data_IF_366223753226
#
_entry.id   IF_366223753226
#
_cell.length_a   1.000
_cell.length_b   1.000
_cell.length_c   1.000
_cell.angle_alpha   90.00
_cell.angle_beta   90.00
_cell.angle_gamma   90.00
#
_symmetry.space_group_name_H-M   'P 1'
#
loop_
_entity.id
_entity.type
_entity.pdbx_description
1 polymer ?
#
# COMPACT_ATOMS: atom_id res chain seq x y z
N UNK A 1 -1.60 19.02 -17.44
CA UNK A 1 -2.41 18.72 -15.53
C UNK A 1 -1.56 17.92 -15.26
N UNK A 2 -1.58 18.32 -13.76
CA UNK A 2 -0.70 17.25 -12.60
C UNK A 2 -1.64 17.56 -11.74
N UNK A 3 -2.69 16.36 -11.73
CA UNK A 3 -3.63 16.68 -10.80
C UNK A 3 -3.21 15.76 -9.98
N UNK A 4 -3.55 15.32 -8.49
CA UNK A 4 -2.42 14.31 -7.34
C UNK A 4 -3.44 13.50 -7.47
N UNK A 5 -4.35 13.11 -7.92
CA UNK A 5 -5.17 12.32 -8.01
C UNK A 5 -5.21 11.43 -9.30
N UNK A 6 -4.02 12.28 -10.62
CA UNK A 6 -3.89 10.96 -11.86
C UNK A 6 -2.90 10.25 -11.65
N UNK A 7 -2.44 9.91 -9.97
CA UNK A 7 -1.20 8.94 -9.56
C UNK A 7 -1.70 8.04 -8.40
N UNK A 8 -1.61 6.79 -9.01
CA UNK A 8 -1.72 6.06 -8.00
C UNK A 8 -1.42 6.26 -6.88
N UNK A 9 -2.43 5.94 -5.39
CA UNK A 9 -2.40 6.13 -4.06
C UNK A 9 -1.05 5.09 -3.26
N UNK A 10 -0.03 5.61 -2.66
CA UNK A 10 0.76 5.07 -1.97
C UNK A 10 0.28 4.11 -1.08
N UNK A 11 0.64 2.84 -1.01
CA UNK A 11 0.32 1.58 -0.25
C UNK A 11 0.61 1.83 1.15
N UNK A 12 -0.34 1.93 2.47
CA UNK A 12 0.18 2.04 3.38
C UNK A 12 -0.40 1.24 4.55
N UNK A 13 0.83 0.33 5.59
CA UNK A 13 -0.13 -0.06 6.52
C UNK A 13 -0.05 0.14 7.60
N UNK A 14 -0.99 0.03 8.43
CA UNK A 14 -1.36 0.56 9.91
C UNK A 14 -1.22 -0.11 10.97
N UNK A 15 -0.24 -0.21 11.91
CA UNK A 15 0.16 -1.31 13.24
C UNK A 15 0.25 -0.39 14.37
N UNK A 16 -0.79 -0.71 14.92
CA UNK A 16 -1.34 0.22 16.05
C UNK A 16 -1.68 1.69 15.81
N UNK A 17 -0.45 2.25 16.20
CA UNK A 17 -0.95 3.77 15.73
C UNK A 17 0.50 3.69 14.87
N UNK A 18 0.98 3.58 14.61
CA UNK A 18 2.11 3.87 12.87
C UNK A 18 1.81 3.49 11.80
N UNK A 19 1.88 4.38 10.89
CA UNK A 19 1.66 4.12 9.72
C UNK A 19 3.16 3.61 8.27
N UNK A 20 3.12 2.53 7.81
CA UNK A 20 4.38 1.95 7.45
C UNK A 20 3.84 2.03 5.54
N UNK A 21 5.02 2.76 4.91
CA UNK A 21 5.15 2.84 3.76
C UNK A 21 5.41 1.15 3.02
N UNK A 22 4.77 0.35 2.04
CA UNK A 22 4.70 -0.68 1.81
C UNK A 22 4.98 -0.63 0.52
N UNK A 23 4.10 0.18 -0.60
CA UNK A 23 4.48 0.66 -1.83
C UNK A 23 4.58 1.95 -2.20
N UNK A 24 5.37 2.53 -3.14
CA UNK A 24 5.22 3.78 -3.48
C UNK A 24 6.44 5.26 -3.04
N UNK A 25 7.36 4.37 -2.64
CA UNK A 25 8.44 5.13 -1.91
C UNK A 25 8.74 6.12 -2.54
N UNK A 26 8.78 6.38 -4.03
CA UNK A 26 9.11 7.29 -4.80
C UNK A 26 8.30 8.34 -5.04
N UNK A 27 7.21 7.70 -5.27
CA UNK A 27 6.04 8.92 -5.66
C UNK A 27 5.87 9.61 -3.98
N UNK A 28 5.83 8.95 -3.05
CA UNK A 28 6.22 9.82 -1.44
C UNK A 28 7.06 10.68 -1.84
N UNK A 29 8.66 10.73 -2.19
CA UNK A 29 9.14 11.90 -1.69
C UNK A 29 9.36 12.56 -2.83
N UNK A 30 8.56 12.35 -4.64
CA UNK A 30 8.37 13.56 -5.22
C UNK A 30 7.23 14.54 -4.38
N UNK A 31 6.40 13.81 -4.11
CA UNK A 31 5.48 14.90 -3.46
C UNK A 31 5.80 15.48 -2.06
N UNK A 32 6.73 14.95 -1.52
CA UNK A 32 8.23 15.52 -0.32
C UNK A 32 8.67 17.29 -1.09
N UNK A 33 9.29 16.61 -2.30
CA UNK A 33 10.31 17.71 -2.46
C UNK A 33 9.20 19.10 -3.59
N UNK A 34 7.94 18.14 -3.55
CA UNK A 34 7.42 19.55 -4.68
C UNK A 34 5.97 19.99 -3.79
N UNK A 35 6.67 20.06 -1.99
CA UNK A 35 5.99 20.83 -1.16
C UNK A 35 4.50 20.32 -0.98
N UNK A 36 4.02 19.12 -1.12
CA UNK A 36 2.57 18.72 -1.01
C UNK A 36 2.18 18.06 0.17
N UNK A 37 1.52 19.21 0.97
CA UNK A 37 0.77 18.74 2.78
C UNK A 37 0.78 17.42 2.68
N UNK A 38 -0.17 16.73 1.37
CA UNK A 38 -1.15 15.87 1.58
C UNK A 38 -0.43 14.84 0.34
N UNK A 39 -1.08 13.14 0.76
CA UNK A 39 -0.61 12.30 -0.92
C UNK A 39 -1.77 11.28 -0.82
N UNK A 40 -2.26 11.00 -1.53
CA UNK A 40 -3.24 9.65 -2.12
C UNK A 40 -2.59 8.34 -1.27
N UNK A 41 -3.18 7.83 -0.19
CA UNK A 41 -2.93 6.53 -0.04
C UNK A 41 -3.98 5.56 0.10
N UNK A 42 -3.82 4.90 0.43
CA UNK A 42 -4.56 3.17 0.23
C UNK A 42 -3.89 2.17 1.55
N UNK A 43 -4.70 2.00 2.34
CA UNK A 43 -4.54 1.62 3.68
C UNK A 43 -4.58 -0.12 3.28
N UNK A 44 -3.24 -0.83 3.22
CA UNK A 44 -3.06 -2.29 3.34
C UNK A 44 -3.48 -2.82 4.99
N UNK A 45 -5.11 -3.71 4.74
CA UNK A 45 -5.14 -4.53 6.08
C UNK A 45 -4.76 -5.69 5.95
N UNK A 46 -4.18 -6.46 7.17
CA UNK A 46 -4.32 -7.66 7.49
C UNK A 46 -4.94 -8.88 6.98
N UNK A 47 -5.85 -8.10 6.33
CA UNK A 47 -6.71 -9.37 5.67
C UNK A 47 -6.38 -9.26 3.81
N UNK A 48 -6.18 -8.33 3.52
CA UNK A 48 -5.06 -8.35 2.31
C UNK A 48 -3.69 -9.39 2.08
N UNK A 49 -3.24 -9.26 3.00
CA UNK A 49 -1.72 -9.34 2.83
C UNK A 49 -1.05 -11.43 2.72
N UNK A 50 -2.35 -12.12 3.61
CA UNK A 50 -1.78 -13.13 3.29
C UNK A 50 -2.49 -14.21 4.31
N UNK A 51 -2.20 -15.63 4.50
CA UNK A 51 -2.28 -16.45 5.50
C UNK A 51 -0.76 -16.08 6.04
N UNK A 52 -0.65 -15.49 7.00
CA UNK A 52 0.50 -15.56 7.84
C UNK A 52 1.17 -16.43 8.20
N UNK A 53 2.22 -16.89 7.63
CA UNK A 53 3.06 -18.14 8.42
C UNK A 53 3.35 -17.61 10.01
N UNK A 54 4.00 -18.96 10.67
CA UNK A 54 4.51 -18.71 12.48
C UNK A 54 5.73 -17.65 12.34
N UNK A 55 6.37 -17.55 11.52
CA UNK A 55 7.58 -16.36 11.85
C UNK A 55 7.36 -15.02 11.28
N UNK A 56 5.54 -14.91 10.69
CA UNK A 56 5.03 -13.50 10.54
C UNK A 56 5.27 -13.40 9.26
N UNK A 57 5.98 -14.06 8.41
CA UNK A 57 5.65 -14.04 6.39
C UNK A 57 4.26 -14.14 6.18
N UNK A 58 3.71 -13.38 5.38
CA UNK A 58 2.26 -13.31 4.65
C UNK A 58 2.66 -13.85 3.24
N UNK A 59 1.90 -15.17 2.92
CA UNK A 59 2.01 -15.56 1.93
C UNK A 59 0.93 -16.00 1.07
N UNK A 60 1.10 -15.96 -0.31
CA UNK A 60 -0.38 -15.77 -1.22
C UNK A 60 -0.02 -16.97 -2.15
N UNK A 61 -1.06 -17.53 -2.55
CA UNK A 61 -0.74 -18.33 -3.86
C UNK A 61 -0.57 -17.50 -5.17
N UNK A 62 0.35 -17.88 -5.89
CA UNK A 62 0.56 -17.47 -7.37
C UNK A 62 -1.37 -17.05 -8.28
N UNK A 63 -1.90 -18.37 -7.84
CA UNK A 63 -3.03 -18.25 -8.73
C UNK A 63 -4.30 -17.19 -8.02
N UNK A 64 -3.99 -16.82 -6.72
CA UNK A 64 -4.68 -16.14 -5.91
C UNK A 64 -3.97 -14.08 -6.47
N UNK A 65 -2.91 -14.70 -6.79
CA UNK A 65 -2.10 -13.19 -7.17
C UNK A 65 -2.92 -12.61 -8.67
N UNK A 66 -2.71 -13.58 -9.35
CA UNK A 66 -2.98 -13.30 -10.70
C UNK A 66 -4.67 -13.49 -10.75
N UNK A 67 -5.45 -14.40 -10.18
CA UNK A 67 -7.22 -14.20 -10.04
C UNK A 67 -7.27 -12.85 -9.60
N UNK A 68 -6.69 -11.87 -9.42
CA UNK A 68 -6.84 -10.39 -8.69
C UNK A 68 -7.69 -10.45 -7.57
N UNK A 69 -7.19 -11.05 -6.55
CA UNK A 69 -7.78 -11.24 -5.41
C UNK A 69 -9.17 -10.13 -5.05
N UNK A 70 -10.07 -10.35 -5.16
CA UNK A 70 -11.32 -9.78 -5.05
C UNK A 70 -11.25 -9.37 -3.44
N UNK A 71 -10.78 -7.84 -2.75
CA UNK A 71 -10.70 -7.16 -1.70
C UNK A 71 -12.18 -7.04 -1.72
N UNK A 72 -12.98 -7.89 -0.49
CA UNK A 72 -14.01 -7.75 -0.35
C UNK A 72 -14.10 -6.63 0.63
#
# INVERSE_FOLDING_TARGET
MNDPNSVDPILVRVNKETAYIVDGHHRYNAFLKLGYERVPIKYLHSYDLGKMTPDGTFIRTLEDILAGAKLC
#
